data_IF_487041504172
#
_entry.id   IF_487041504172
#
_cell.length_a   1.000
_cell.length_b   1.000
_cell.length_c   1.000
_cell.angle_alpha   90.00
_cell.angle_beta   90.00
_cell.angle_gamma   90.00
#
_symmetry.space_group_name_H-M   'P 1'
#
loop_
_entity.id
_entity.type
_entity.pdbx_description
1 polymer ?
#
# COMPACT_ATOMS: atom_id res chain seq x y z
N UNK A 1 -5.79 82.32 -54.93
CA UNK A 1 -6.60 83.56 -55.08
C UNK A 1 -7.85 83.27 -54.18
N UNK A 2 -8.76 83.81 -53.30
CA UNK A 2 -9.59 84.24 -52.98
C UNK A 2 -10.44 82.64 -52.04
N UNK A 3 -10.55 82.94 -50.41
CA UNK A 3 -11.16 83.27 -50.00
C UNK A 3 -12.89 82.77 -49.97
N UNK A 4 -13.48 82.61 -49.18
CA UNK A 4 -13.93 82.73 -47.64
C UNK A 4 -14.78 82.05 -47.07
N UNK A 5 -15.01 81.73 -45.83
CA UNK A 5 -16.33 82.01 -45.07
C UNK A 5 -17.44 82.09 -45.21
N UNK A 6 -17.83 81.24 -44.49
CA UNK A 6 -18.63 81.80 -43.17
C UNK A 6 -19.64 81.00 -42.83
N UNK A 7 -19.60 80.67 -41.58
CA UNK A 7 -20.94 80.25 -40.32
C UNK A 7 -22.08 79.74 -40.52
N UNK A 8 -22.06 79.05 -39.93
CA UNK A 8 -23.45 78.51 -38.60
C UNK A 8 -24.82 78.04 -38.89
N UNK A 9 -24.97 77.79 -38.05
CA UNK A 9 -26.11 77.41 -37.96
C UNK A 9 -27.13 76.26 -37.80
N UNK A 10 -27.01 75.48 -36.38
CA UNK A 10 -28.20 75.06 -35.61
C UNK A 10 -29.16 74.19 -36.15
N UNK A 11 -29.35 73.16 -35.06
CA UNK A 11 -30.42 72.40 -34.50
C UNK A 11 -31.38 71.23 -35.16
N UNK A 12 -30.97 70.44 -34.52
CA UNK A 12 -32.18 69.49 -33.79
C UNK A 12 -32.94 68.56 -35.01
N UNK A 13 -32.30 67.57 -34.07
CA UNK A 13 -33.09 66.49 -33.67
C UNK A 13 -33.88 64.91 -33.98
N UNK A 14 -33.55 64.11 -33.09
CA UNK A 14 -34.31 62.69 -32.87
C UNK A 14 -33.63 61.63 -33.98
N UNK A 15 -33.12 61.11 -32.99
CA UNK A 15 -33.45 59.74 -32.09
C UNK A 15 -33.98 58.19 -33.22
N UNK A 16 -32.86 57.70 -32.87
CA UNK A 16 -33.07 56.21 -33.63
C UNK A 16 -31.90 55.60 -32.86
N UNK A 17 -31.59 55.27 -32.15
CA UNK A 17 -30.89 54.38 -31.43
C UNK A 17 -31.57 52.73 -31.41
N UNK A 18 -30.91 52.11 -32.25
CA UNK A 18 -31.04 50.84 -32.47
C UNK A 18 -29.83 50.61 -31.98
N UNK A 19 -30.09 49.66 -30.59
CA UNK A 19 -29.50 49.10 -29.78
C UNK A 19 -29.22 47.56 -30.64
N UNK A 20 -28.54 47.02 -30.88
CA UNK A 20 -27.37 45.71 -31.27
C UNK A 20 -27.49 44.96 -29.88
N UNK A 21 -28.27 44.23 -29.65
CA UNK A 21 -28.18 43.27 -28.52
C UNK A 21 -27.18 42.28 -28.88
N UNK A 22 -26.03 42.68 -28.59
CA UNK A 22 -25.11 40.88 -28.80
C UNK A 22 -26.31 39.78 -27.54
N UNK A 23 -26.19 39.26 -28.30
CA UNK A 23 -26.73 37.65 -27.69
C UNK A 23 -25.85 37.18 -27.42
N UNK A 24 -25.11 37.65 -26.03
CA UNK A 24 -24.19 36.54 -25.52
C UNK A 24 -24.62 34.76 -26.18
N UNK A 25 -23.95 34.26 -26.65
CA UNK A 25 -24.17 32.49 -26.59
C UNK A 25 -24.30 32.30 -25.20
N UNK A 26 -25.58 31.51 -24.79
CA UNK A 26 -26.04 30.70 -23.42
C UNK A 26 -24.88 30.23 -23.45
N UNK A 27 -24.03 29.78 -22.64
CA UNK A 27 -23.17 28.64 -21.68
C UNK A 27 -24.35 27.74 -21.71
N UNK A 28 -24.47 26.88 -21.99
CA UNK A 28 -25.07 25.65 -21.72
C UNK A 28 -24.65 25.08 -20.36
N UNK A 29 -25.61 25.51 -19.56
CA UNK A 29 -25.88 25.07 -17.64
C UNK A 29 -25.31 23.23 -17.14
N UNK A 30 -23.75 23.47 -17.24
CA UNK A 30 -23.62 21.96 -17.30
C UNK A 30 -24.25 21.36 -15.80
N UNK A 31 -25.53 20.70 -16.25
CA UNK A 31 -26.60 19.77 -15.08
C UNK A 31 -25.78 18.75 -15.34
N UNK A 32 -24.43 18.21 -14.92
CA UNK A 32 -23.62 16.84 -15.29
C UNK A 32 -23.26 16.77 -14.10
N UNK A 33 -23.10 17.79 -12.84
CA UNK A 33 -22.45 17.60 -12.28
C UNK A 33 -23.16 16.98 -10.50
N UNK A 34 -24.53 16.92 -11.16
CA UNK A 34 -25.02 16.44 -9.64
C UNK A 34 -25.07 15.03 -10.29
N UNK A 35 -25.53 14.79 -11.18
CA UNK A 35 -25.55 13.12 -11.70
C UNK A 35 -24.07 12.41 -11.56
N UNK A 36 -22.73 12.97 -11.94
CA UNK A 36 -21.67 12.45 -11.17
C UNK A 36 -21.26 12.31 -9.69
N UNK A 37 -21.77 12.71 -8.63
CA UNK A 37 -21.68 12.84 -7.67
C UNK A 37 -22.43 11.91 -7.00
N UNK A 38 -23.53 11.58 -7.52
CA UNK A 38 -24.62 10.58 -6.65
C UNK A 38 -23.93 8.91 -7.31
N UNK A 39 -22.99 8.72 -8.18
CA UNK A 39 -22.03 7.43 -8.58
C UNK A 39 -21.21 7.47 -7.51
N UNK A 40 -20.61 8.37 -6.50
CA UNK A 40 -19.42 8.09 -6.05
C UNK A 40 -19.80 8.24 -4.64
N UNK A 41 -18.96 7.19 -3.81
CA UNK A 41 -19.43 7.18 -2.15
C UNK A 41 -20.69 6.34 -2.18
N UNK A 42 -21.56 5.44 -2.89
CA UNK A 42 -22.30 4.41 -2.25
C UNK A 42 -22.48 3.41 -3.77
N UNK A 43 -23.83 2.47 -3.46
CA UNK A 43 -24.39 1.68 -4.85
C UNK A 43 -23.12 0.70 -5.29
N UNK A 44 -23.15 0.84 -6.68
CA UNK A 44 -22.05 -0.11 -6.91
C UNK A 44 -20.61 -0.23 -6.04
N UNK A 45 -19.98 0.65 -5.85
CA UNK A 45 -18.66 1.31 -4.85
C UNK A 45 -18.87 -0.13 -4.21
N UNK A 46 -19.74 -0.41 -3.42
CA UNK A 46 -19.69 -1.13 -2.30
C UNK A 46 -19.58 -2.84 -2.84
N UNK A 47 -19.90 -3.13 -3.90
CA UNK A 47 -19.43 -4.17 -4.83
C UNK A 47 -18.06 -4.42 -5.01
N UNK A 48 -17.57 -3.16 -5.74
CA UNK A 48 -16.11 -3.27 -6.54
C UNK A 48 -15.39 -2.85 -4.98
N UNK A 49 -15.44 -2.48 -3.36
CA UNK A 49 -14.93 -2.32 -2.40
C UNK A 49 -15.04 -4.07 -2.00
N UNK A 50 -15.84 -5.05 -1.71
CA UNK A 50 -16.00 -6.04 -1.68
C UNK A 50 -15.49 -7.29 -2.83
N UNK A 51 -14.97 -6.73 -3.93
CA UNK A 51 -14.27 -7.34 -5.03
C UNK A 51 -13.06 -6.88 -4.53
N UNK A 52 -12.10 -5.81 -3.90
CA UNK A 52 -11.22 -5.42 -3.81
C UNK A 52 -10.90 -6.43 -2.44
N UNK A 53 -11.90 -6.21 -1.32
CA UNK A 53 -11.22 -7.16 -0.29
C UNK A 53 -10.97 -8.51 -0.79
N UNK A 54 -11.59 -9.40 -1.71
CA UNK A 54 -11.85 -10.38 -1.84
C UNK A 54 -9.81 -10.70 -2.69
N UNK A 55 -9.62 -9.86 -3.29
CA UNK A 55 -8.14 -9.55 -4.34
C UNK A 55 -7.13 -9.04 -2.91
N UNK A 56 -7.61 -8.50 -2.06
CA UNK A 56 -6.85 -8.68 -0.54
C UNK A 56 -6.55 -9.98 -0.14
N UNK A 57 -7.77 -10.38 -0.16
CA UNK A 57 -7.63 -11.84 1.05
C UNK A 57 -6.84 -12.45 0.06
N UNK A 58 -7.32 -12.56 -1.22
CA UNK A 58 -6.81 -13.74 -2.01
C UNK A 58 -4.63 -13.32 -2.27
N UNK A 59 -4.22 -12.23 -2.08
CA UNK A 59 -3.08 -11.48 -2.46
C UNK A 59 -2.41 -11.59 -1.34
N UNK A 60 -2.41 -10.55 -0.35
CA UNK A 60 -1.78 -10.07 0.51
C UNK A 60 -1.80 -11.34 1.66
N UNK A 61 -3.03 -12.01 2.05
CA UNK A 61 -3.61 -13.27 2.94
C UNK A 61 -2.72 -13.89 2.84
N UNK A 62 -2.28 -14.33 1.44
CA UNK A 62 -1.44 -15.73 0.91
C UNK A 62 -0.40 -15.22 1.73
N UNK A 63 0.75 -14.54 0.80
CA UNK A 63 1.68 -13.60 1.65
C UNK A 63 2.07 -13.06 2.93
N UNK A 64 0.78 -13.15 3.40
CA UNK A 64 0.94 -12.86 5.09
C UNK A 64 1.12 -14.54 6.03
N UNK A 65 0.59 -15.56 5.09
CA UNK A 65 0.73 -16.95 5.31
C UNK A 65 2.41 -17.50 4.67
N UNK A 66 3.28 -16.77 4.35
CA UNK A 66 4.53 -17.01 3.76
C UNK A 66 5.16 -18.42 4.59
N UNK A 67 5.32 -17.90 5.61
CA UNK A 67 6.18 -19.09 7.00
C UNK A 67 5.97 -19.98 7.37
N UNK A 68 4.15 -20.09 6.66
CA UNK A 68 3.47 -21.78 6.60
C UNK A 68 4.02 -22.38 5.55
N UNK A 69 3.93 -22.34 4.31
CA UNK A 69 4.45 -22.04 3.18
C UNK A 69 5.80 -22.68 2.81
N UNK A 70 7.06 -21.94 3.85
CA UNK A 70 8.20 -21.87 4.03
C UNK A 70 8.60 -22.96 5.13
N UNK A 71 7.79 -23.60 5.96
CA UNK A 71 8.05 -24.50 6.45
C UNK A 71 7.31 -25.91 5.73
N UNK A 72 6.54 -25.95 5.05
CA UNK A 72 6.24 -26.89 4.59
C UNK A 72 6.92 -26.98 3.15
N UNK A 73 7.82 -26.18 2.05
CA UNK A 73 8.68 -26.06 1.26
C UNK A 73 9.82 -26.69 2.23
N UNK A 74 10.56 -26.48 3.25
CA UNK A 74 11.43 -27.05 3.75
C UNK A 74 11.19 -28.53 4.15
N UNK A 75 10.27 -29.45 4.51
CA UNK A 75 9.64 -30.11 4.88
C UNK A 75 9.86 -30.84 3.45
N UNK A 76 9.38 -30.77 2.86
CA UNK A 76 9.13 -31.22 1.30
C UNK A 76 10.83 -31.66 0.62
N UNK A 77 11.17 -30.94 0.55
CA UNK A 77 12.35 -30.66 -0.30
C UNK A 77 13.57 -30.80 0.78
N UNK A 78 14.14 -30.73 2.06
CA UNK A 78 14.73 -30.74 2.32
C UNK A 78 16.18 -30.02 2.70
N UNK A 79 15.94 -28.86 2.52
CA UNK A 79 16.81 -27.45 1.73
C UNK A 79 17.10 -26.92 3.14
N UNK A 80 18.01 -25.92 3.28
CA UNK A 80 18.33 -25.07 4.07
C UNK A 80 17.34 -23.84 4.45
N UNK A 81 17.73 -23.36 5.63
CA UNK A 81 16.91 -22.53 5.95
C UNK A 81 16.81 -21.14 5.21
N UNK A 82 18.11 -21.02 4.75
CA UNK A 82 18.13 -19.64 3.96
C UNK A 82 18.01 -19.45 2.67
N UNK A 83 18.24 -21.00 1.89
CA UNK A 83 17.95 -21.36 0.48
C UNK A 83 16.48 -21.09 0.54
N UNK A 84 15.72 -21.95 1.23
CA UNK A 84 14.05 -22.13 1.38
C UNK A 84 13.38 -20.45 1.43
N UNK A 85 14.07 -19.88 2.36
CA UNK A 85 13.60 -18.23 2.67
C UNK A 85 13.62 -17.39 1.52
N UNK A 86 14.46 -17.37 -0.16
CA UNK A 86 14.64 -17.08 -0.95
C UNK A 86 13.14 -17.00 -1.93
N UNK A 87 12.56 -18.03 -1.62
CA UNK A 87 11.92 -18.07 -2.51
C UNK A 87 10.37 -17.87 -2.04
N UNK A 88 10.11 -17.62 -0.73
CA UNK A 88 8.94 -16.97 -0.09
C UNK A 88 9.11 -15.26 -0.28
N UNK A 89 10.42 -14.77 0.01
CA UNK A 89 10.69 -13.29 0.55
C UNK A 89 10.73 -12.98 -1.27
N UNK A 90 11.19 -13.53 -2.14
CA UNK A 90 11.34 -13.21 -3.47
C UNK A 90 10.11 -13.10 -4.10
N UNK A 91 8.92 -13.71 -3.69
CA UNK A 91 7.22 -13.63 -4.16
C UNK A 91 7.08 -12.16 -3.93
N UNK A 92 7.14 -12.47 -2.21
CA UNK A 92 7.03 -11.02 -1.55
C UNK A 92 7.50 -9.60 -2.05
N UNK A 93 8.72 -9.43 -2.65
CA UNK A 93 9.41 -8.69 -3.23
C UNK A 93 9.26 -8.33 -4.44
N UNK A 94 9.08 -9.46 -5.61
CA UNK A 94 8.02 -9.19 -6.83
C UNK A 94 6.81 -8.71 -6.95
N UNK A 95 6.04 -8.70 -5.82
CA UNK A 95 4.73 -7.64 -5.71
C UNK A 95 4.76 -6.60 -5.13
N UNK A 96 6.05 -6.09 -4.41
CA UNK A 96 6.36 -4.79 -4.71
C UNK A 96 6.85 -4.20 -5.45
N UNK A 97 7.80 -4.39 -6.32
CA UNK A 97 8.77 -4.39 -7.43
C UNK A 97 7.95 -3.43 -8.81
N UNK A 98 7.08 -4.78 -9.07
CA UNK A 98 6.18 -4.41 -9.99
C UNK A 98 4.50 -3.66 -9.84
N UNK A 99 4.75 -3.05 -8.23
CA UNK A 99 3.35 -2.03 -7.38
C UNK A 99 2.98 -0.82 -8.81
N UNK A 100 4.62 -0.50 -9.24
CA UNK A 100 4.17 1.16 -9.97
C UNK A 100 3.99 0.27 -11.37
N UNK A 101 4.64 -0.76 -12.26
CA UNK A 101 3.85 -0.70 -13.45
C UNK A 101 2.67 -1.72 -13.23
N UNK A 102 2.14 -2.34 -12.31
CA UNK A 102 0.90 -2.66 -12.01
C UNK A 102 -0.05 -1.18 -12.14
N UNK A 103 -0.14 -0.12 -11.06
CA UNK A 103 -0.89 0.95 -11.76
C UNK A 103 -0.88 1.81 -12.59
N UNK A 104 0.27 1.92 -12.86
CA UNK A 104 0.19 2.05 -14.42
C UNK A 104 -0.89 1.94 -15.82
N UNK A 105 0.26 0.64 -15.61
CA UNK A 105 -1.21 -0.06 -16.50
C UNK A 105 -2.59 -0.38 -16.40
N UNK A 106 -3.49 -0.04 -14.85
CA UNK A 106 -4.42 0.10 -14.32
C UNK A 106 -4.70 1.15 -14.93
N UNK A 107 -3.93 2.50 -15.14
CA UNK A 107 -4.59 3.89 -15.55
C UNK A 107 -4.81 3.87 -16.86
N UNK A 108 -3.81 3.17 -17.86
CA UNK A 108 -3.66 3.19 -19.50
C UNK A 108 -4.37 2.16 -19.92
N UNK A 109 -5.17 0.95 -19.23
CA UNK A 109 -6.01 -0.10 -19.69
C UNK A 109 -6.98 -0.25 -19.01
N UNK A 110 -7.17 0.37 -17.51
CA UNK A 110 -8.24 0.40 -16.91
C UNK A 110 -8.31 -1.18 -15.62
N UNK A 111 -8.34 -0.83 -14.72
CA UNK A 111 -7.98 -1.95 -13.18
C UNK A 111 -8.71 -3.10 -13.72
N UNK A 112 -9.81 -2.93 -14.58
CA UNK A 112 -10.12 -4.50 -14.57
C UNK A 112 -9.34 -5.62 -15.36
N UNK A 113 -9.43 -5.00 -16.84
CA UNK A 113 -8.39 -5.37 -17.11
C UNK A 113 -6.86 -5.95 -16.95
N UNK A 114 -6.22 -5.45 -16.08
CA UNK A 114 -4.93 -5.94 -15.11
C UNK A 114 -5.25 -6.58 -14.56
N UNK A 115 -6.20 -6.57 -13.33
CA UNK A 115 -6.54 -7.53 -12.57
C UNK A 115 -7.19 -8.63 -12.94
N UNK A 116 -7.72 -8.95 -14.53
CA UNK A 116 -7.68 -10.56 -15.19
C UNK A 116 -6.61 -10.57 -15.23
N UNK A 117 -5.94 -9.89 -16.11
CA UNK A 117 -4.47 -10.60 -16.66
C UNK A 117 -3.47 -11.05 -15.34
N UNK A 118 -3.92 -10.38 -13.91
CA UNK A 118 -3.05 -10.83 -13.03
C UNK A 118 -3.27 -12.23 -12.34
N UNK A 119 -4.90 -12.06 -12.38
CA UNK A 119 -5.33 -13.23 -11.67
C UNK A 119 -5.10 -14.46 -12.85
N UNK A 120 -4.85 -14.45 -14.02
CA UNK A 120 -4.04 -15.81 -14.73
C UNK A 120 -2.44 -15.79 -14.67
N UNK A 121 -1.52 -14.92 -13.98
CA UNK A 121 -0.47 -15.36 -14.46
C UNK A 121 -0.24 -15.45 -12.84
N UNK A 122 -1.37 -15.20 -12.15
CA UNK A 122 -0.89 -15.74 -10.28
C UNK A 122 -1.38 -17.08 -10.53
N UNK A 123 -2.40 -17.58 -11.19
CA UNK A 123 -2.75 -18.83 -11.19
C UNK A 123 -1.68 -19.81 -12.22
N UNK A 124 -0.99 -19.34 -12.94
CA UNK A 124 -0.09 -19.70 -13.75
C UNK A 124 1.48 -19.90 -13.06
N UNK A 125 1.33 -18.88 -12.07
CA UNK A 125 2.61 -18.89 -11.26
C UNK A 125 2.72 -20.51 -10.14
N UNK A 126 1.10 -20.15 -9.59
CA UNK A 126 0.83 -21.34 -8.41
C UNK A 126 0.94 -23.06 -9.16
N UNK A 127 -0.04 -22.83 -10.48
CA UNK A 127 -0.04 -24.22 -11.03
C UNK A 127 1.47 -24.58 -11.95
N UNK A 128 1.90 -23.96 -11.95
CA UNK A 128 3.54 -24.36 -12.31
C UNK A 128 4.40 -24.90 -11.34
N UNK A 129 3.97 -24.33 -9.99
CA UNK A 129 5.15 -24.44 -8.53
C UNK A 129 4.49 -25.96 -8.35
N UNK A 130 3.52 -26.27 -8.95
CA UNK A 130 2.52 -27.89 -8.29
C UNK A 130 3.78 -28.92 -8.73
N UNK A 131 4.52 -28.66 -9.69
CA UNK A 131 4.89 -29.53 -10.64
C UNK A 131 6.27 -29.91 -10.68
N UNK A 132 7.04 -28.69 -9.57
CA UNK A 132 8.20 -28.61 -9.00
C UNK A 132 8.74 -29.95 -8.16
N UNK A 133 10.00 -30.28 -8.34
CA UNK A 133 10.21 -31.65 -7.79
C UNK A 133 11.43 -31.19 -6.79
N UNK A 134 12.08 -29.83 -7.48
CA UNK A 134 13.35 -29.22 -6.47
C UNK A 134 12.88 -27.65 -6.26
N UNK A 135 13.58 -27.57 -5.18
CA UNK A 135 13.44 -25.55 -5.02
C UNK A 135 13.60 -25.01 -6.19
N UNK A 136 14.69 -25.18 -7.03
CA UNK A 136 14.88 -23.83 -7.97
C UNK A 136 13.93 -23.62 -8.52
N UNK A 137 13.00 -24.65 -9.46
CA UNK A 137 12.10 -23.94 -10.18
C UNK A 137 11.05 -22.73 -9.70
N UNK A 138 10.78 -23.23 -8.23
CA UNK A 138 9.79 -22.44 -7.37
C UNK A 138 10.18 -20.77 -7.02
N UNK A 139 11.99 -20.83 -7.35
CA UNK A 139 12.44 -18.84 -7.59
C UNK A 139 11.65 -18.44 -9.02
N UNK A 140 11.42 -19.46 -9.41
CA UNK A 140 10.45 -18.49 -10.96
C UNK A 140 9.46 -18.65 -11.13
N UNK A 141 8.94 -19.80 -10.61
CA UNK A 141 6.91 -20.13 -10.67
C UNK A 141 6.35 -19.25 -9.55
N UNK A 142 6.93 -19.76 -8.21
CA UNK A 142 6.30 -18.96 -6.75
C UNK A 142 7.13 -17.47 -6.89
N UNK A 143 7.65 -17.53 -6.56
CA UNK A 143 8.94 -15.87 -6.66
C UNK A 143 8.45 -15.48 -7.63
N UNK A 144 8.70 -15.41 -9.01
CA UNK A 144 8.59 -14.09 -9.38
C UNK A 144 7.03 -14.30 -10.48
N UNK A 145 6.20 -15.48 -11.10
CA UNK A 145 5.34 -15.27 -11.84
C UNK A 145 4.14 -15.40 -10.53
N UNK A 146 4.31 -15.97 -9.65
CA UNK A 146 2.75 -15.73 -8.68
C UNK A 146 3.27 -14.34 -7.89
N UNK A 147 4.36 -14.02 -7.77
CA UNK A 147 4.84 -12.37 -7.19
C UNK A 147 4.24 -11.60 -8.59
N UNK A 148 4.60 -11.32 -9.37
CA UNK A 148 4.11 -10.73 -10.31
C UNK A 148 2.66 -10.43 -10.66
N UNK A 149 2.04 -11.94 -10.55
CA UNK A 149 0.32 -11.90 -11.05
C UNK A 149 -0.43 -11.11 -9.41
N UNK A 150 0.56 -11.11 -8.38
CA UNK A 150 -0.09 -10.26 -7.05
C UNK A 150 -0.65 -9.23 -7.39
N UNK A 151 1.10 -8.35 -7.58
CA UNK A 151 1.10 -7.36 -7.80
C UNK A 151 0.09 -6.63 -8.73
N UNK A 152 -0.49 -7.41 -10.32
CA UNK A 152 -0.61 -6.94 -11.32
C UNK A 152 -2.62 -7.31 -10.67
N UNK A 153 -2.62 -7.69 -9.53
CA UNK A 153 -4.44 -8.06 -8.71
C UNK A 153 -4.31 -6.87 -7.92
N UNK A 154 -3.60 -6.67 -7.22
CA UNK A 154 -3.50 -6.24 -6.00
C UNK A 154 -3.67 -4.12 -5.84
N UNK A 155 -2.29 -4.30 -6.55
CA UNK A 155 -2.03 -2.66 -6.46
C UNK A 155 -3.49 -1.91 -7.59
N UNK A 156 -3.56 -2.52 -9.05
CA UNK A 156 -4.69 -1.80 -9.48
C UNK A 156 -6.45 -2.50 -8.80
N UNK A 157 -6.49 -2.59 -7.97
CA UNK A 157 -7.67 -2.91 -7.29
C UNK A 157 -7.69 -2.07 -6.26
N UNK A 158 -6.17 -1.32 -6.07
CA UNK A 158 -6.46 -0.29 -5.07
C UNK A 158 -6.73 1.00 -5.79
N UNK A 159 -6.95 1.01 -6.69
CA UNK A 159 -6.50 2.55 -8.05
C UNK A 159 -7.87 2.21 -8.28
N UNK A 160 -8.66 1.36 -8.29
CA UNK A 160 -9.87 1.50 -8.80
C UNK A 160 -11.05 1.96 -7.38
N UNK A 161 -10.86 1.61 -6.41
CA UNK A 161 -11.43 1.85 -5.08
C UNK A 161 -10.97 3.53 -4.99
N UNK A 162 -10.15 4.28 -4.59
CA UNK A 162 -9.90 5.75 -4.93
C UNK A 162 -10.89 6.68 -6.11
N UNK A 163 -11.40 5.63 -7.43
CA UNK A 163 -12.46 6.07 -8.39
C UNK A 163 -13.76 6.22 -8.13
N UNK A 164 -14.00 5.23 -7.23
CA UNK A 164 -15.28 5.00 -6.24
C UNK A 164 -15.88 5.55 -5.57
N UNK A 165 -14.41 5.91 -4.34
CA UNK A 165 -14.64 6.50 -2.91
C UNK A 165 -13.93 7.63 -3.34
N UNK A 166 -14.49 8.76 -2.32
CA UNK A 166 -13.92 10.27 -2.70
C UNK A 166 -14.40 11.23 -1.19
N UNK A 167 -15.35 10.75 -0.28
CA UNK A 167 -15.88 11.10 1.20
C UNK A 167 -15.52 10.00 1.97
N UNK A 168 -15.72 8.47 1.79
CA UNK A 168 -15.76 7.45 2.73
C UNK A 168 -14.23 6.68 1.95
N UNK A 169 -13.34 7.20 1.53
CA UNK A 169 -11.93 6.42 0.82
C UNK A 169 -11.50 5.94 1.82
N UNK A 170 -11.53 6.10 3.13
CA UNK A 170 -10.42 5.80 4.35
C UNK A 170 -10.95 4.29 4.68
N UNK A 171 -12.57 4.80 4.85
CA UNK A 171 -13.24 3.27 5.32
C UNK A 171 -13.22 2.44 4.10
N UNK A 172 -13.85 2.68 3.15
CA UNK A 172 -13.27 1.42 1.88
C UNK A 172 -12.10 0.79 2.20
N UNK A 173 -11.05 1.56 1.98
CA UNK A 173 -9.58 0.93 2.32
C UNK A 173 -9.52 0.44 3.27
N UNK A 174 -10.16 0.62 4.45
CA UNK A 174 -10.57 -0.37 6.11
C UNK A 174 -10.83 -1.52 5.44
N UNK A 175 -12.05 -1.55 4.69
CA UNK A 175 -12.07 -2.83 4.39
C UNK A 175 -11.95 -3.51 3.62
N UNK A 176 -10.45 -2.98 2.81
CA UNK A 176 -10.00 -3.91 1.55
C UNK A 176 -8.84 -4.67 2.75
N UNK A 177 -8.16 -3.47 3.24
CA UNK A 177 -6.89 -3.77 4.07
C UNK A 177 -7.59 -5.18 5.26
N UNK A 178 -9.13 -5.14 5.55
CA UNK A 178 -9.60 -6.17 6.16
C UNK A 178 -9.63 -7.70 6.04
N UNK A 179 -9.59 -7.84 4.53
CA UNK A 179 -9.48 -8.48 3.27
C UNK A 179 -7.75 -9.28 3.38
N UNK A 180 -7.07 -8.45 3.21
CA UNK A 180 -5.54 -9.15 3.73
C UNK A 180 -5.38 -9.74 5.14
N UNK A 181 -5.84 -9.05 6.32
CA UNK A 181 -5.61 -9.93 7.44
C UNK A 181 -6.51 -11.14 7.56
N UNK A 182 -8.00 -11.03 7.12
CA UNK A 182 -9.11 -12.34 7.11
C UNK A 182 -7.68 -13.27 6.06
N UNK A 183 -7.04 -13.01 5.05
CA UNK A 183 -6.57 -14.08 4.40
C UNK A 183 -5.36 -14.73 5.02
N UNK A 184 -4.68 -13.76 5.95
CA UNK A 184 -3.62 -14.44 6.47
C UNK A 184 -4.30 -15.31 7.89
N UNK A 185 -5.09 -14.67 8.66
CA UNK A 185 -5.75 -15.68 9.69
C UNK A 185 -6.92 -17.10 9.13
N UNK A 186 -6.99 -17.43 7.72
CA UNK A 186 -7.53 -18.47 6.94
C UNK A 186 -6.38 -19.43 6.32
N UNK A 187 -5.70 -18.92 5.61
CA UNK A 187 -4.34 -18.96 4.74
C UNK A 187 -3.64 -20.21 5.53
N UNK A 188 -3.45 -19.64 6.62
CA UNK A 188 -2.21 -20.52 7.92
C UNK A 188 -2.86 -22.02 7.86
N UNK A 189 -3.79 -21.57 8.68
CA UNK A 189 -4.28 -23.42 9.13
C UNK A 189 -4.27 -24.07 7.85
N UNK A 190 -5.09 -23.60 6.48
CA UNK A 190 -5.87 -24.14 5.60
C UNK A 190 -4.24 -24.79 4.58
N UNK A 191 -3.58 -24.18 4.35
CA UNK A 191 -2.15 -24.22 3.92
C UNK A 191 -1.10 -25.20 4.68
N UNK A 192 -1.38 -25.18 6.05
CA UNK A 192 -0.76 -26.07 6.79
C UNK A 192 -1.93 -27.79 6.41
N UNK A 193 -3.43 -27.56 6.85
CA UNK A 193 -3.94 -28.90 6.72
C UNK A 193 -3.83 -29.49 5.62
N UNK A 194 -3.58 -28.99 4.07
CA UNK A 194 -3.46 -29.19 2.94
C UNK A 194 -2.40 -29.72 2.40
N UNK A 195 -0.86 -29.30 3.12
CA UNK A 195 0.01 -29.85 3.05
C UNK A 195 0.43 -30.97 3.79
N UNK A 196 -0.24 -31.10 4.56
CA UNK A 196 0.08 -32.55 5.86
C UNK A 196 -0.76 -33.72 5.55
N UNK A 197 -2.36 -33.65 4.83
CA UNK A 197 -2.89 -34.21 4.17
C UNK A 197 -2.39 -34.79 2.89
N UNK A 198 -2.10 -33.94 1.87
CA UNK A 198 -1.99 -33.97 0.42
C UNK A 198 -1.03 -33.84 0.12
N UNK A 199 0.14 -33.22 0.71
CA UNK A 199 1.23 -32.65 0.09
C UNK A 199 1.41 -31.52 -0.57
N UNK A 200 2.76 -30.85 -0.99
CA UNK A 200 2.92 -29.71 -1.69
C UNK A 200 2.23 -28.65 -2.90
N UNK A 201 3.01 -30.12 -3.39
CA UNK A 201 2.17 -30.09 -4.84
C UNK A 201 0.52 -30.05 -4.85
N UNK A 202 -0.40 -30.59 -4.50
CA UNK A 202 -1.59 -30.81 -4.51
C UNK A 202 -2.20 -28.80 -3.87
N UNK A 203 -1.80 -29.12 -2.72
CA UNK A 203 -1.60 -27.80 -2.05
C UNK A 203 -1.31 -26.60 -3.25
N UNK A 204 -0.46 -26.28 -3.81
CA UNK A 204 -0.14 -25.06 -4.97
C UNK A 204 -1.28 -25.20 -6.25
N UNK A 205 -2.46 -26.55 -6.17
CA UNK A 205 -3.02 -26.85 -7.61
C UNK A 205 -4.38 -26.15 -6.97
N UNK A 206 -4.53 -26.14 -5.32
CA UNK A 206 -5.82 -25.75 -4.90
C UNK A 206 -5.58 -24.25 -4.83
N UNK A 207 -4.48 -24.02 -3.95
CA UNK A 207 -4.30 -22.29 -4.36
C UNK A 207 -4.39 -21.53 -5.56
N UNK A 208 -4.44 -22.31 -7.08
CA UNK A 208 -3.93 -21.71 -8.13
C UNK A 208 -5.46 -21.80 -8.29
N UNK A 209 -6.42 -23.02 -8.11
CA UNK A 209 -7.61 -22.67 -8.59
C UNK A 209 -8.39 -21.45 -7.92
N UNK A 210 -8.16 -21.41 -6.53
CA UNK A 210 -8.63 -20.11 -5.38
C UNK A 210 -8.39 -18.34 -5.87
N UNK A 211 -7.37 -18.53 -7.04
CA UNK A 211 -7.38 -17.39 -8.00
C UNK A 211 -8.64 -17.01 -9.22
N UNK A 212 -9.12 -17.84 -9.25
CA UNK A 212 -10.50 -17.80 -10.03
C UNK A 212 -11.65 -16.55 -9.29
N UNK A 213 -11.58 -16.33 -7.88
CA UNK A 213 -11.94 -15.45 -7.58
C UNK A 213 -11.65 -14.20 -7.53
N UNK A 214 -10.40 -13.87 -8.25
CA UNK A 214 -9.46 -12.80 -8.52
C UNK A 214 -10.28 -12.41 -9.11
N UNK A 215 -10.31 -13.32 -10.50
CA UNK A 215 -10.65 -13.61 -11.83
C UNK A 215 -12.16 -12.76 -11.48
N UNK A 216 -13.26 -13.45 -11.07
CA UNK A 216 -14.59 -13.15 -10.56
C UNK A 216 -14.70 -11.79 -9.91
N UNK A 217 -13.99 -11.03 -9.19
CA UNK A 217 -13.85 -10.34 -8.33
C UNK A 217 -13.26 -9.16 -9.03
N UNK A 218 -12.61 -9.51 -10.15
CA UNK A 218 -12.19 -8.19 -11.28
C UNK A 218 -12.86 -7.87 -12.27
N UNK A 219 -14.19 -8.99 -12.42
CA UNK A 219 -15.36 -8.75 -13.11
C UNK A 219 -16.25 -7.23 -12.53
N UNK A 220 -16.70 -7.69 -11.45
CA UNK A 220 -17.21 -6.33 -10.66
C UNK A 220 -16.83 -4.99 -11.10
N UNK A 221 -15.35 -4.99 -11.56
CA UNK A 221 -14.94 -3.40 -11.43
C UNK A 221 -14.89 -2.52 -12.71
N UNK A 222 -16.32 -2.34 -12.84
CA UNK A 222 -17.11 -1.32 -14.36
C UNK A 222 -16.33 -0.31 -14.01
N UNK A 223 -15.62 0.19 -15.61
CA UNK A 223 -15.02 1.82 -15.31
C UNK A 223 -16.29 2.72 -15.50
N UNK A 224 -16.30 3.59 -14.44
CA UNK A 224 -17.41 4.73 -14.36
C UNK A 224 -17.08 5.47 -15.78
N UNK A 225 -18.48 5.77 -16.44
CA UNK A 225 -19.12 6.26 -17.40
C UNK A 225 -18.27 7.74 -17.45
N UNK A 226 -17.58 8.27 -18.11
CA UNK A 226 -16.68 9.91 -17.96
C UNK A 226 -15.59 9.62 -17.15
N UNK A 227 -14.90 8.67 -17.12
CA UNK A 227 -13.07 8.76 -16.89
C UNK A 227 -12.83 7.91 -18.07
N UNK A 228 -12.88 8.66 -19.08
CA UNK A 228 -12.47 8.70 -20.30
C UNK A 228 -10.63 8.48 -19.63
N UNK A 229 -10.58 7.60 -20.25
CA UNK A 229 -8.90 6.77 -19.88
C UNK A 229 -8.08 7.99 -21.02
N UNK A 230 -7.54 9.29 -20.07
CA UNK A 230 -7.28 10.07 -21.16
C UNK A 230 -5.49 9.85 -20.79
N UNK A 231 -4.94 9.36 -22.07
CA UNK A 231 -3.50 9.18 -22.43
C UNK A 231 -2.67 10.28 -21.82
N UNK A 232 -2.60 10.07 -20.84
CA UNK A 232 -1.44 10.77 -19.47
C UNK A 232 -0.57 10.04 -19.97
N UNK A 233 0.60 10.68 -20.33
CA UNK A 233 1.87 10.08 -20.74
C UNK A 233 2.20 10.09 -18.96
N UNK A 234 1.95 8.58 -18.65
CA UNK A 234 2.37 8.32 -17.20
C UNK A 234 3.56 7.41 -16.92
N UNK A 235 4.62 8.70 -16.51
CA UNK A 235 5.78 8.49 -16.34
C UNK A 235 5.79 7.66 -15.31
N UNK A 236 5.95 6.37 -14.62
CA UNK A 236 6.18 5.32 -14.34
C UNK A 236 6.79 5.95 -13.01
N UNK A 237 8.09 6.72 -13.29
CA UNK A 237 8.89 6.98 -11.73
C UNK A 237 9.39 8.85 -12.79
N UNK A 238 8.76 10.08 -11.89
CA UNK A 238 9.26 10.96 -11.34
C UNK A 238 10.43 11.24 -10.48
N UNK A 239 11.40 10.83 -10.84
CA UNK A 239 12.89 11.36 -9.82
C UNK A 239 13.02 12.80 -9.64
N UNK A 240 12.14 13.72 -9.78
CA UNK A 240 12.25 15.08 -8.80
C UNK A 240 11.89 15.00 -7.58
N UNK A 241 11.27 13.94 -7.56
CA UNK A 241 10.72 13.08 -5.73
C UNK A 241 12.25 13.20 -4.67
N UNK A 242 12.80 13.16 -5.71
CA UNK A 242 14.51 12.62 -5.06
C UNK A 242 14.86 13.64 -4.52
N UNK A 243 14.67 14.83 -4.89
CA UNK A 243 15.50 16.27 -5.03
C UNK A 243 14.76 16.66 -3.25
N UNK A 244 13.61 16.09 -2.61
CA UNK A 244 13.36 16.35 -1.42
C UNK A 244 14.02 15.71 -0.22
N UNK A 245 15.34 16.27 0.52
CA UNK A 245 15.48 15.68 1.48
C UNK A 245 15.10 14.80 2.47
N UNK A 246 14.12 15.31 2.95
CA UNK A 246 12.98 14.21 3.64
C UNK A 246 12.27 13.38 3.55
N UNK A 247 11.86 13.57 1.86
CA UNK A 247 11.64 11.93 1.22
C UNK A 247 13.02 11.12 0.76
N UNK A 248 14.15 11.51 0.91
CA UNK A 248 15.26 10.85 0.82
C UNK A 248 15.37 9.70 2.21
N UNK A 249 15.55 10.64 3.13
CA UNK A 249 15.66 9.83 4.53
C UNK A 249 14.55 8.66 4.46
N UNK A 250 13.51 9.58 4.18
CA UNK A 250 12.06 8.41 4.41
C UNK A 250 12.35 7.16 3.77
N UNK A 251 12.54 6.95 2.20
CA UNK A 251 13.16 6.19 1.49
C UNK A 251 14.07 5.25 2.13
N UNK A 252 14.97 5.87 2.49
CA UNK A 252 16.55 5.13 3.70
C UNK A 252 15.84 4.17 4.22
N UNK A 253 15.20 5.43 5.62
CA UNK A 253 14.68 4.41 6.38
C UNK A 253 13.62 3.00 6.29
N UNK A 254 12.83 2.98 5.60
CA UNK A 254 12.03 2.44 4.73
C UNK A 254 12.93 1.55 4.28
N UNK A 255 13.83 1.59 3.18
CA UNK A 255 14.88 0.20 2.93
C UNK A 255 15.65 0.01 4.09
N UNK A 256 16.02 0.10 5.05
CA UNK A 256 16.48 -0.13 6.11
C UNK A 256 15.70 -0.69 6.89
N UNK A 257 14.13 -0.27 7.43
CA UNK A 257 13.60 -1.59 7.89
C UNK A 257 13.28 -2.76 7.17
N UNK A 258 13.08 -2.49 6.13
CA UNK A 258 12.36 -3.27 4.97
C UNK A 258 13.55 -4.75 4.75
N UNK A 259 14.57 -4.86 4.97
CA UNK A 259 15.74 -5.59 5.48
C UNK A 259 15.42 -6.89 6.40
N UNK A 260 14.65 -6.38 7.34
CA UNK A 260 13.81 -7.27 8.75
C UNK A 260 12.62 -7.64 8.78
N UNK A 261 12.03 -6.61 7.88
CA UNK A 261 10.32 -6.31 8.23
C UNK A 261 9.81 -8.02 7.82
N UNK A 262 10.38 -8.95 6.83
CA UNK A 262 9.60 -10.15 6.42
C UNK A 262 9.99 -11.05 7.23
N UNK A 263 10.89 -10.89 7.66
CA UNK A 263 11.70 -11.73 9.24
C UNK A 263 10.73 -12.98 9.92
N UNK A 264 10.04 -12.23 10.85
CA UNK A 264 8.71 -13.00 11.29
C UNK A 264 8.21 -13.60 10.97
N UNK A 265 7.38 -12.90 9.82
CA UNK A 265 6.34 -13.56 8.57
C UNK A 265 6.81 -15.02 8.29
N UNK A 266 7.86 -14.94 8.19
CA UNK A 266 8.70 -16.13 7.31
C UNK A 266 8.98 -16.90 8.45
N UNK A 267 9.92 -16.81 9.71
CA UNK A 267 11.25 -17.38 10.34
C UNK A 267 9.84 -17.71 12.00
N UNK A 268 9.21 -17.53 12.36
CA UNK A 268 7.93 -17.34 13.33
C UNK A 268 7.50 -18.80 13.34
N UNK A 269 6.90 -18.81 12.64
CA UNK A 269 5.94 -20.49 12.33
C UNK A 269 7.71 -21.93 12.70
N UNK A 270 8.58 -21.52 12.31
CA UNK A 270 9.37 -22.44 12.61
C UNK A 270 10.09 -22.25 13.26
N UNK A 271 10.43 -21.22 14.12
CA UNK A 271 11.13 -21.01 15.28
C UNK A 271 9.91 -21.45 16.43
N UNK A 272 8.76 -21.10 16.19
CA UNK A 272 7.85 -22.04 17.45
C UNK A 272 7.76 -23.65 17.58
N UNK A 273 7.88 -23.85 16.06
CA UNK A 273 8.26 -25.45 16.23
C UNK A 273 9.27 -26.09 16.87
N UNK A 274 10.34 -25.28 16.50
CA UNK A 274 11.95 -25.29 17.31
C UNK A 274 11.54 -25.40 18.99
N UNK A 275 10.38 -24.77 19.18
CA UNK A 275 10.68 -24.68 20.71
C UNK A 275 9.28 -25.80 21.40
N UNK A 276 8.79 -26.38 20.34
CA UNK A 276 8.12 -28.14 20.46
C UNK A 276 6.65 -27.64 20.35
N UNK A 277 6.05 -26.50 20.10
CA UNK A 277 4.99 -26.06 19.20
C UNK A 277 4.49 -26.91 18.45
N UNK A 278 3.25 -27.84 18.30
CA UNK A 278 3.05 -28.42 17.31
C UNK A 278 2.29 -27.72 15.79
N UNK A 279 2.69 -28.20 14.52
CA UNK A 279 2.36 -27.20 13.10
C UNK A 279 1.56 -26.94 13.05
N UNK A 280 0.69 -27.58 13.75
CA UNK A 280 -1.43 -26.90 13.36
C UNK A 280 -1.44 -25.68 14.56
N UNK A 281 -0.64 -26.10 15.76
CA UNK A 281 -0.78 -24.14 16.69
C UNK A 281 0.43 -23.55 15.56
N UNK A 282 1.34 -23.64 15.90
CA UNK A 282 2.40 -22.81 14.70
C UNK A 282 2.14 -22.73 13.84
N UNK A 283 1.40 -22.65 12.88
CA UNK A 283 0.65 -22.26 11.92
C UNK A 283 -0.67 -20.81 12.11
N UNK A 284 -1.00 -20.92 13.63
CA UNK A 284 -1.86 -20.46 14.02
C UNK A 284 -1.48 -18.95 14.37
N UNK A 285 -0.24 -19.18 14.17
CA UNK A 285 0.82 -17.86 14.82
C UNK A 285 0.49 -16.87 13.49
N UNK A 286 0.27 -16.74 12.01
CA UNK A 286 -0.10 -16.26 11.41
C UNK A 286 -1.24 -15.78 11.16
N UNK A 287 -2.40 -15.66 11.76
CA UNK A 287 -3.61 -15.70 12.15
C UNK A 287 -3.37 -14.69 13.28
N UNK A 288 -2.89 -14.77 14.81
CA UNK A 288 -3.21 -13.79 15.61
C UNK A 288 -2.21 -12.60 14.97
N UNK A 289 -1.20 -12.82 14.21
CA UNK A 289 -0.73 -11.30 13.18
C UNK A 289 -1.64 -11.14 12.90
N UNK A 290 -2.23 -11.50 11.88
CA UNK A 290 -3.46 -10.97 11.25
C UNK A 290 -4.62 -9.99 12.02
N UNK A 291 -4.93 -10.60 13.03
CA UNK A 291 -6.09 -10.13 14.09
C UNK A 291 -5.47 -8.58 14.61
N UNK A 292 -4.17 -8.66 15.03
CA UNK A 292 -3.25 -8.01 16.06
C UNK A 292 -3.15 -6.67 14.39
N UNK A 293 -3.26 -7.22 13.35
CA UNK A 293 -2.95 -6.31 12.20
C UNK A 293 -4.15 -4.99 11.71
N UNK A 294 -5.39 -6.53 11.54
CA UNK A 294 -6.60 -5.69 11.58
C UNK A 294 -7.17 -4.77 12.72
N UNK A 295 -6.76 -4.95 13.88
CA UNK A 295 -6.85 -3.88 14.93
C UNK A 295 -6.36 -3.03 15.18
N UNK A 296 -4.98 -3.17 14.56
CA UNK A 296 -3.68 -1.95 14.68
C UNK A 296 -4.82 -0.59 13.35
N UNK A 297 -4.29 -1.59 12.16
CA UNK A 297 -4.99 -0.96 11.42
C UNK A 297 -6.65 0.43 11.36
N UNK A 298 -7.25 -0.35 11.87
CA UNK A 298 -8.43 0.03 12.05
C UNK A 298 -8.51 1.42 13.18
N UNK A 299 -8.02 0.96 13.98
CA UNK A 299 -7.53 1.79 15.56
C UNK A 299 -6.43 3.11 15.30
N UNK A 300 -5.77 2.54 14.16
CA UNK A 300 -5.10 4.34 13.99
C UNK A 300 -5.42 4.70 12.70
N UNK A 301 -5.77 4.24 12.07
CA UNK A 301 -7.11 4.38 10.42
C UNK A 301 -8.07 5.51 11.46
N UNK A 302 -8.66 5.40 12.15
CA UNK A 302 -9.74 6.35 13.19
C UNK A 302 -8.54 7.67 13.81
N UNK A 303 -7.45 6.99 14.36
CA UNK A 303 -6.49 8.31 14.93
C UNK A 303 -5.89 8.96 14.01
N UNK A 304 -6.09 8.38 12.86
CA UNK A 304 -4.95 9.39 11.72
C UNK A 304 -6.00 10.48 11.17
N UNK A 305 -7.79 10.50 11.45
CA UNK A 305 -8.71 11.81 11.00
C UNK A 305 -8.54 12.89 11.88
N UNK A 306 -7.89 12.77 13.19
CA UNK A 306 -7.87 13.81 14.32
C UNK A 306 -6.77 14.79 14.01
N UNK A 307 -6.54 15.66 14.57
CA UNK A 307 -5.86 17.13 13.95
C UNK A 307 -4.75 16.90 14.19
N UNK A 308 -4.47 16.66 15.65
CA UNK A 308 -2.79 16.26 16.36
C UNK A 308 -2.70 15.27 16.33
N UNK A 309 -2.50 14.25 15.47
CA UNK A 309 -1.79 13.38 15.41
C UNK A 309 -0.82 13.17 14.52
N UNK A 310 0.40 12.64 14.97
CA UNK A 310 1.76 13.33 14.22
C UNK A 310 1.73 11.91 13.84
N UNK A 311 1.44 11.84 12.48
CA UNK A 311 2.00 10.46 11.60
C UNK A 311 3.29 9.95 11.73
N UNK A 312 4.10 11.02 11.72
CA UNK A 312 5.57 11.08 11.03
C UNK A 312 6.24 10.73 12.64
N UNK A 313 5.63 11.18 13.89
CA UNK A 313 6.36 10.43 15.28
C UNK A 313 5.66 8.97 15.37
N UNK A 314 4.36 8.95 15.05
CA UNK A 314 4.01 7.12 15.84
C UNK A 314 4.34 6.36 14.41
N UNK A 315 4.73 6.38 13.29
CA UNK A 315 5.32 5.56 12.25
C UNK A 315 6.79 4.84 12.63
N UNK A 316 8.16 5.85 13.32
CA UNK A 316 9.14 5.23 13.82
C UNK A 316 8.84 4.74 15.23
N UNK A 317 7.90 5.30 15.79
CA UNK A 317 7.24 4.17 16.87
C UNK A 317 6.95 2.48 16.60
N UNK A 318 5.56 2.83 15.76
CA UNK A 318 5.82 1.18 15.78
C UNK A 318 6.69 0.75 14.59
N UNK A 319 7.86 0.80 13.86
CA UNK A 319 9.02 0.53 13.90
C UNK A 319 9.53 -0.09 14.81
N UNK A 320 9.93 0.67 15.87
CA UNK A 320 10.85 0.48 17.13
C UNK A 320 10.29 -0.76 18.06
N UNK A 321 8.79 -0.79 17.69
CA UNK A 321 8.08 -1.34 19.00
C UNK A 321 7.85 -2.64 18.38
N UNK A 322 7.90 -2.92 16.89
CA UNK A 322 7.72 -3.87 15.94
C UNK A 322 9.58 -4.88 16.69
N UNK A 323 10.86 -4.20 16.19
CA UNK A 323 11.95 -4.66 16.51
C UNK A 323 11.99 -5.11 18.25
N UNK A 324 11.17 -4.56 18.67
CA UNK A 324 11.70 -4.60 20.72
C UNK A 324 10.94 -5.85 20.67
N UNK A 325 9.78 -6.13 19.78
CA UNK A 325 8.64 -7.61 20.26
C UNK A 325 9.58 -8.61 19.42
N UNK A 326 10.00 -8.17 18.73
CA UNK A 326 11.45 -9.69 17.88
C UNK A 326 12.23 -9.95 18.97
N UNK A 327 13.08 -9.01 19.79
CA UNK A 327 13.90 -8.87 20.54
C UNK A 327 13.21 -10.09 22.09
N UNK A 328 12.17 -9.16 22.25
CA UNK A 328 11.12 -10.17 23.30
C UNK A 328 11.07 -11.70 23.01
N UNK A 329 10.43 -12.15 21.91
CA UNK A 329 9.63 -12.97 21.24
C UNK A 329 10.75 -14.27 21.68
N UNK A 330 12.35 -13.90 21.75
CA UNK A 330 13.47 -14.87 21.94
C UNK A 330 13.46 -15.72 23.24
N UNK A 331 12.85 -14.59 24.22
CA UNK A 331 13.21 -15.07 25.81
C UNK A 331 11.32 -15.96 25.87
N UNK A 332 10.36 -16.00 24.63
CA UNK A 332 9.32 -16.84 25.09
C UNK A 332 9.90 -18.39 25.42
N UNK A 333 8.83 -18.89 26.53
CA UNK A 333 9.28 -20.33 26.45
C UNK A 333 8.14 -21.29 26.61
N UNK A 334 6.79 -20.90 26.37
CA UNK A 334 5.51 -21.42 26.74
C UNK A 334 5.02 -20.36 24.90
N UNK A 335 4.26 -21.33 24.84
CA UNK A 335 3.66 -20.86 23.55
C UNK A 335 2.58 -19.49 23.43
N UNK A 336 1.64 -19.47 24.78
CA UNK A 336 1.55 -18.31 25.22
C UNK A 336 1.83 -17.20 25.00
N UNK A 337 2.88 -17.03 25.15
CA UNK A 337 3.98 -15.88 25.01
C UNK A 337 4.27 -15.54 23.60
N UNK A 338 4.40 -16.82 23.07
CA UNK A 338 4.66 -16.11 21.41
C UNK A 338 3.37 -15.95 20.46
N UNK A 339 1.80 -16.29 20.81
CA UNK A 339 0.65 -15.63 20.63
C UNK A 339 0.90 -14.28 21.44
N UNK A 340 0.91 -13.73 22.31
CA UNK A 340 0.98 -12.20 22.63
C UNK A 340 1.96 -11.72 21.52
N UNK A 341 3.07 -12.30 21.45
CA UNK A 341 4.21 -11.80 20.31
C UNK A 341 3.93 -11.24 19.09
N UNK A 342 3.14 -12.42 18.60
CA UNK A 342 2.76 -12.46 17.78
C UNK A 342 2.01 -11.56 17.36
N UNK A 343 0.44 -11.21 17.95
CA UNK A 343 -0.18 -10.48 18.16
C UNK A 343 0.38 -9.07 18.25
N UNK A 344 0.92 -8.46 18.87
CA UNK A 344 1.16 -7.25 19.34
C UNK A 344 2.12 -7.10 17.78
N UNK A 345 2.56 -8.21 17.21
CA UNK A 345 3.95 -7.78 16.17
C UNK A 345 2.90 -6.57 14.89
N UNK A 346 1.88 -8.02 14.97
CA UNK A 346 0.79 -7.62 13.38
C UNK A 346 0.13 -6.25 14.13
N UNK A 347 -0.21 -5.84 15.34
CA UNK A 347 -0.94 -4.60 15.80
C UNK A 347 -0.44 -3.58 15.16
N UNK A 348 0.95 -3.68 15.60
CA UNK A 348 1.77 -2.30 15.03
C UNK A 348 2.30 -2.28 13.93
N UNK A 349 2.42 -3.44 12.94
CA UNK A 349 2.15 -3.46 11.74
C UNK A 349 1.43 -3.12 10.89
N UNK A 350 -0.11 -3.31 11.37
CA UNK A 350 -1.24 -2.54 10.58
C UNK A 350 -1.42 -1.23 10.62
N UNK A 351 -0.46 -0.82 12.39
CA UNK A 351 -0.57 0.76 12.16
C UNK A 351 0.75 1.03 11.48
N UNK A 352 1.52 0.39 11.06
CA UNK A 352 2.44 1.08 10.66
C UNK A 352 2.03 0.89 8.57
N UNK A 353 1.88 -0.09 7.77
CA UNK A 353 1.21 -0.38 6.99
C UNK A 353 0.19 0.99 6.56
N UNK A 354 -1.04 1.58 7.70
CA UNK A 354 -1.72 2.36 7.40
C UNK A 354 -1.20 3.91 7.62
N UNK A 355 0.02 4.23 7.90
CA UNK A 355 0.20 5.18 8.24
C UNK A 355 1.65 5.11 6.71
N UNK A 356 1.70 4.90 6.54
CA UNK A 356 2.90 5.58 5.20
C UNK A 356 2.20 5.70 4.18
N UNK A 357 1.20 5.53 3.28
CA UNK A 357 0.65 6.98 2.79
C UNK A 357 0.28 8.29 2.73
N UNK A 358 -0.32 8.22 4.11
CA UNK A 358 -0.52 9.52 4.92
C UNK A 358 0.78 10.50 5.47
N UNK A 359 1.98 9.82 6.00
CA UNK A 359 3.12 10.37 6.25
C UNK A 359 3.97 10.55 4.83
N UNK A 360 3.69 9.92 4.00
CA UNK A 360 4.40 10.07 2.37
C UNK A 360 3.78 11.33 1.86
N UNK A 361 2.50 11.68 1.87
CA UNK A 361 2.00 12.76 1.47
C UNK A 361 2.09 14.15 2.60
N UNK A 362 2.40 13.90 3.14
CA UNK A 362 2.67 15.19 4.45
C UNK A 362 4.53 15.71 4.21
N UNK A 363 5.50 14.42 3.49
CA UNK A 363 6.58 14.51 3.26
C UNK A 363 6.23 15.22 1.63
N UNK A 364 5.43 14.98 0.97
CA UNK A 364 6.06 15.41 -0.64
C UNK A 364 4.82 16.30 -1.17
N UNK A 365 3.81 16.04 -0.44
CA UNK A 365 2.30 16.87 -0.89
C UNK A 365 1.55 16.20 -1.94
N UNK A 366 0.06 16.57 -2.61
CA UNK A 366 -0.55 16.31 -3.28
C UNK A 366 -0.12 15.61 -5.00
N UNK A 367 0.88 16.89 -5.26
CA UNK A 367 1.51 16.88 -6.66
C UNK A 367 1.96 15.51 -7.19
N UNK A 368 3.03 14.63 -6.15
CA UNK A 368 3.82 13.96 -5.87
C UNK A 368 4.14 12.59 -5.32
N UNK A 369 2.56 12.86 -4.50
CA UNK A 369 2.40 11.79 -3.57
C UNK A 369 2.35 10.35 -4.46
N UNK A 370 1.62 9.86 -5.47
CA UNK A 370 1.68 9.02 -6.07
C UNK A 370 2.74 8.55 -6.79
N UNK A 371 3.95 9.23 -7.32
CA UNK A 371 5.04 8.75 -7.56
C UNK A 371 6.02 8.76 -6.51
N UNK A 372 6.33 9.42 -5.64
CA UNK A 372 6.55 8.88 -3.97
C UNK A 372 6.06 7.33 -3.54
N UNK A 373 4.98 7.25 -3.94
CA UNK A 373 4.46 5.80 -2.99
C UNK A 373 4.88 4.42 -3.67
N UNK A 374 4.74 4.86 -5.17
CA UNK A 374 5.21 4.02 -6.19
C UNK A 374 6.69 3.66 -6.06
N UNK A 375 7.54 4.82 -6.33
CA UNK A 375 9.19 4.54 -5.95
C UNK A 375 9.71 4.37 -4.35
N UNK A 376 9.00 4.18 -3.52
CA UNK A 376 8.53 4.30 -2.44
C UNK A 376 8.88 2.53 -2.25
N UNK A 377 7.72 1.96 -2.94
CA UNK A 377 7.48 0.66 -3.12
C UNK A 377 8.49 -0.01 -3.74
N UNK A 378 8.71 0.25 -4.29
CA UNK A 378 9.95 -0.45 -5.69
C UNK A 378 11.13 -0.56 -4.89
N UNK A 379 11.69 0.64 -4.23
CA UNK A 379 12.85 0.89 -3.56
C UNK A 379 12.78 -0.37 -2.43
N UNK A 380 11.41 -0.65 -1.48
CA UNK A 380 11.00 -1.16 -0.75
C UNK A 380 11.65 -2.94 -0.84
N UNK A 381 11.26 -3.26 -1.87
CA UNK A 381 11.55 -4.31 -2.70
C UNK A 381 12.87 -5.42 -2.59
N UNK A 382 13.60 -4.49 -2.80
CA UNK A 382 15.14 -4.73 -2.94
C UNK A 382 15.77 -6.04 -1.64
N UNK A 383 14.98 -4.60 -0.52
CA UNK A 383 15.65 -5.15 1.12
C UNK A 383 14.91 -6.19 1.11
N UNK A 384 13.22 -6.30 1.28
CA UNK A 384 12.79 -7.22 1.67
C UNK A 384 13.41 -8.36 1.21
N UNK A 385 13.42 -8.79 0.12
CA UNK A 385 13.72 -10.29 -0.17
C UNK A 385 14.91 -10.73 0.15
N UNK A 386 16.28 -9.73 0.88
CA UNK A 386 17.51 -10.26 1.52
C UNK A 386 17.37 -10.65 3.01
N UNK A 387 15.84 -10.07 3.98
CA UNK A 387 16.02 -10.68 5.16
C UNK A 387 16.17 -11.84 5.67
N UNK A 388 14.50 -12.54 4.89
CA UNK A 388 14.30 -13.71 5.45
C UNK A 388 15.34 -14.53 5.65
N UNK A 389 16.12 -14.93 3.93
CA UNK A 389 17.27 -15.50 3.72
C UNK A 389 18.56 -15.25 4.71
N UNK A 390 19.02 -13.88 5.08
CA UNK A 390 20.11 -13.75 5.71
C UNK A 390 19.84 -14.55 7.34
N UNK A 391 18.26 -14.21 7.51
CA UNK A 391 18.25 -14.64 8.53
C UNK A 391 17.98 -16.21 9.12
N UNK A 392 17.68 -16.95 7.88
CA UNK A 392 18.15 -18.47 8.30
C UNK A 392 19.37 -18.85 7.70
N UNK A 393 20.56 -17.67 7.53
CA UNK A 393 21.78 -18.39 7.06
C UNK A 393 22.62 -17.98 8.70
N UNK A 394 21.61 -17.36 9.36
CA UNK A 394 22.46 -16.73 10.70
C UNK A 394 21.94 -17.92 11.38
N UNK A 395 20.87 -18.31 11.05
CA UNK A 395 20.30 -19.46 11.70
C UNK A 395 20.97 -20.73 11.56
N UNK A 396 21.62 -21.08 10.32
CA UNK A 396 22.23 -22.21 9.55
C UNK A 396 23.83 -22.63 10.30
N UNK A 397 24.36 -21.24 10.78
CA UNK A 397 25.55 -20.93 11.29
C UNK A 397 25.66 -21.15 12.97
N UNK A 398 24.70 -20.37 13.58
CA UNK A 398 24.49 -20.29 14.64
C UNK A 398 23.69 -21.38 15.54
N UNK A 399 22.78 -22.47 14.93
CA UNK A 399 21.98 -23.11 15.12
C UNK A 399 20.75 -22.46 16.19
N UNK A 400 20.42 -21.53 16.04
CA UNK A 400 19.45 -20.28 16.91
C UNK A 400 18.85 -19.27 16.22
N UNK A 401 17.82 -19.26 16.11
CA UNK A 401 16.89 -18.33 15.83
C UNK A 401 16.91 -16.56 16.86
N UNK A 402 17.34 -16.91 17.73
CA UNK A 402 17.61 -15.85 19.05
C UNK A 402 18.39 -14.75 18.49
N UNK A 403 19.55 -15.25 17.99
CA UNK A 403 20.85 -14.18 17.20
C UNK A 403 20.20 -13.37 15.92
N UNK A 404 18.88 -14.15 15.06
CA UNK A 404 18.67 -13.47 13.61
C UNK A 404 17.35 -12.60 14.52
N UNK A 405 16.18 -13.08 15.81
CA UNK A 405 15.72 -11.72 15.97
C UNK A 405 15.82 -10.77 16.99
N UNK A 406 17.43 -11.06 17.47
CA UNK A 406 17.98 -9.80 18.22
C UNK A 406 18.55 -8.81 16.92
N UNK A 407 18.84 -9.12 15.68
CA UNK A 407 19.70 -8.43 14.88
C UNK A 407 18.24 -7.99 14.06
N UNK A 408 17.25 -8.46 14.05
CA UNK A 408 16.18 -7.85 13.31
C UNK A 408 15.58 -6.85 14.30
N UNK A 409 15.51 -6.90 15.76
CA UNK A 409 15.23 -5.85 16.50
C UNK A 409 16.61 -4.55 16.35
N UNK A 410 17.54 -4.89 16.28
CA UNK A 410 18.72 -3.82 15.93
C UNK A 410 18.54 -3.03 14.96
N UNK A 411 18.56 -3.84 13.80
CA UNK A 411 17.59 -3.27 12.14
C UNK A 411 16.74 -2.35 12.32
N UNK A 412 15.57 -2.88 13.15
CA UNK A 412 14.45 -1.78 13.17
C UNK A 412 14.34 -0.38 13.84
N UNK A 413 15.30 -0.46 15.38
CA UNK A 413 15.73 0.58 16.02
C UNK A 413 16.36 1.19 15.55
N UNK A 414 17.67 1.12 14.40
CA UNK A 414 18.46 2.16 13.47
C UNK A 414 17.29 2.44 12.36
N UNK A 415 16.25 1.92 11.98
CA UNK A 415 15.53 2.49 11.44
C UNK A 415 14.49 3.48 11.67
N UNK A 416 13.77 3.07 12.94
CA UNK A 416 13.19 3.69 13.63
C UNK A 416 14.08 5.52 14.06
N UNK A 417 15.71 5.21 14.12
CA UNK A 417 16.29 6.62 14.42
C UNK A 417 15.89 7.06 13.19
N UNK A 418 16.51 6.56 12.37
CA UNK A 418 16.66 7.07 10.70
C UNK A 418 15.45 7.75 10.37
N UNK A 419 14.35 7.23 10.34
CA UNK A 419 12.88 7.27 10.21
C UNK A 419 12.82 9.01 11.01
N UNK A 420 13.06 9.27 12.67
CA UNK A 420 13.32 10.12 13.35
C UNK A 420 13.93 11.26 13.28
N UNK A 421 14.87 11.47 12.33
CA UNK A 421 15.82 12.65 11.95
C UNK A 421 14.68 13.59 10.71
N UNK A 422 13.62 12.64 10.61
CA UNK A 422 12.72 13.81 9.33
C UNK A 422 12.19 14.59 10.15
N UNK A 423 11.90 14.74 11.89
CA UNK A 423 11.39 15.62 12.34
C UNK A 423 12.55 16.45 12.40
N UNK A 424 13.33 16.61 12.54
CA UNK A 424 14.49 17.79 12.21
C UNK A 424 15.04 18.69 11.06
N UNK A 425 14.45 17.80 10.02
CA UNK A 425 14.38 18.41 9.05
C UNK A 425 13.67 19.55 8.17
N UNK A 426 14.17 20.63 7.77
CA UNK A 426 12.75 21.33 7.37
C UNK A 426 11.88 21.12 6.82
N UNK A 427 10.91 21.05 6.27
CA UNK A 427 10.03 20.59 5.46
C UNK A 427 10.49 21.34 3.97
N UNK A 428 10.54 20.74 2.78
CA UNK A 428 10.96 21.57 1.36
C UNK A 428 9.60 21.93 0.59
N UNK A 429 8.45 21.51 1.46
CA UNK A 429 6.97 21.74 0.90
C UNK A 429 6.48 22.91 1.64
N UNK A 430 6.34 23.82 1.62
CA UNK A 430 4.82 24.71 1.80
C UNK A 430 4.11 24.47 0.99
N UNK A 431 2.68 24.16 2.12
CA UNK A 431 1.29 24.09 2.22
C UNK A 431 0.53 24.67 1.31
N UNK A 432 0.30 24.53 -0.13
CA UNK A 432 -0.67 25.37 -0.79
C UNK A 432 -1.80 25.28 0.17
N UNK A 433 -2.52 26.66 -0.05
CA UNK A 433 -3.34 27.18 0.63
C UNK A 433 -5.07 26.15 0.60
N UNK A 434 -4.96 25.67 -0.56
CA UNK A 434 -5.75 24.79 -0.85
C UNK A 434 -5.74 23.57 -0.41
N UNK A 435 -4.88 22.94 -0.01
CA UNK A 435 -4.61 21.76 0.82
C UNK A 435 -4.82 21.80 2.21
N UNK A 436 -4.77 23.13 2.67
CA UNK A 436 -5.20 23.45 4.11
C UNK A 436 -6.69 22.90 4.59
N UNK A 437 -7.53 23.77 3.36
CA UNK A 437 -9.08 23.35 3.26
C UNK A 437 -9.61 21.96 3.37
N UNK A 438 -8.03 21.34 2.71
CA UNK A 438 -8.76 19.52 3.15
C UNK A 438 -8.46 18.89 3.89
N UNK A 439 -7.54 19.36 5.07
CA UNK A 439 -7.11 18.59 6.11
C UNK A 439 -7.22 19.16 7.47
N UNK A 440 -8.37 19.20 7.93
CA UNK A 440 -9.11 19.60 9.28
C UNK A 440 -7.89 20.09 10.39
N UNK A 441 -6.82 21.01 10.58
CA UNK A 441 -5.94 20.97 11.33
C UNK A 441 -6.45 22.46 12.38
N UNK A 442 -6.63 22.29 12.87
CA UNK A 442 -6.64 24.43 13.62
C UNK A 442 -4.95 24.56 13.80
N UNK A 443 -3.89 24.14 13.45
CA UNK A 443 -2.22 24.87 13.37
C UNK A 443 -2.42 25.55 12.08
N UNK A 444 -3.22 25.14 10.84
CA UNK A 444 -3.14 26.26 10.00
C UNK A 444 -4.04 27.44 9.96
N UNK A 445 -5.15 27.83 10.35
CA UNK A 445 -5.69 28.62 10.96
C UNK A 445 -4.76 29.81 11.46
N UNK A 446 -3.93 29.18 12.69
CA UNK A 446 -2.56 30.03 13.04
C UNK A 446 -1.81 30.89 12.13
N UNK A 447 -1.70 29.92 11.50
CA UNK A 447 -0.14 30.13 10.22
C UNK A 447 -1.19 31.50 9.45
N UNK A 448 -2.41 31.14 8.89
CA UNK A 448 -3.14 32.27 8.04
C UNK A 448 -3.32 33.42 8.62
N UNK A 449 -3.73 33.44 9.92
CA UNK A 449 -3.74 34.49 10.82
C UNK A 449 -2.36 35.26 11.21
N UNK A 450 -1.29 34.61 10.91
CA UNK A 450 -0.24 35.48 11.21
C UNK A 450 0.26 35.76 10.24
N UNK A 451 -0.09 35.00 8.48
CA UNK A 451 0.18 36.04 7.87
C UNK A 451 -0.38 37.35 7.13
N UNK A 452 -1.73 37.70 7.63
CA UNK A 452 -2.32 38.60 7.42
C UNK A 452 -2.20 39.93 8.47
N UNK A 453 -1.56 39.33 9.33
CA UNK A 453 -0.58 40.28 10.22
C UNK A 453 0.44 41.50 9.85
N UNK A 454 1.52 40.59 8.71
CA UNK A 454 2.42 41.32 8.18
C UNK A 454 1.83 41.71 6.65
N UNK A 455 0.71 42.40 5.96
CA UNK A 455 0.42 42.94 5.34
C UNK A 455 -0.33 43.96 5.44
N UNK A 456 -0.75 44.60 6.62
CA UNK A 456 -1.69 45.26 6.73
C UNK A 456 -0.19 46.55 7.92
N UNK A 457 0.66 46.76 7.42
CA UNK A 457 1.39 47.84 7.96
C UNK A 457 1.43 49.03 6.32
N UNK A 458 0.91 49.93 6.21
CA UNK A 458 0.84 51.13 5.37
C UNK A 458 1.98 51.75 5.34
N UNK A 459 2.91 51.92 4.32
CA UNK A 459 3.54 53.01 3.98
C UNK A 459 2.83 54.09 4.27
#
# INVERSE_FOLDING_TARGET
MKQGDTKDSSKAVMSGACSIEEAQPAIPEVTSSSKENSLTDGGWGWVVCAGVFVVNFLTVGQHNSAGVVYVAMMDEYSTSRGETAWVTSLASSMMYLFAAMGTALAERYGSRVVVIAGSFVSAAGLLTSSFATTLQPLFVTYGVIWGLGSSLGLFPSLVILTKYFKKRLSFASGIALAGAASGGLVYGPLIQMLSSEFGISVTFQILSSLQILMFLSALTFVPLAGTNVRQRNTVVFDLQVFKNKSYVIWVIAHCTFMVVFLVPFVHLVRFAEDKGVSKSNASLLTGFMSVGGIIGSLLFGVLCDYPHFKRLIVCPTAVLLMGLICAVVTKATKYEWIIVCAFFFGFWDGCYEMLIPGATLEIVGVQMVGYAIGALYCFMAFPKTLGPPIAGWIFDISDSYSVSFFVTGGVAASAAVIMSTINFVKPSYEPDEEIARLLPSPEFEKLGSRRRLKYTEPC
#
